data_IF_150314239758
#
_entry.id   IF_150314239758
#
_cell.length_a   1.000
_cell.length_b   1.000
_cell.length_c   1.000
_cell.angle_alpha   90.00
_cell.angle_beta   90.00
_cell.angle_gamma   90.00
#
_symmetry.space_group_name_H-M   'P 1'
#
loop_
_entity.id
_entity.type
_entity.pdbx_description
1 polymer ?
#
# COMPACT_ATOMS: atom_id res chain seq x y z
N UNK A 1 -96.42 -8.22 22.83
CA UNK A 1 -95.37 -8.41 21.84
C UNK A 1 -93.82 -7.63 21.21
N UNK A 2 -93.17 -7.66 21.38
CA UNK A 2 -91.84 -6.68 20.74
C UNK A 2 -91.71 -7.35 19.45
N UNK A 3 -91.65 -6.59 18.69
CA UNK A 3 -90.88 -6.49 17.16
C UNK A 3 -89.65 -6.82 17.47
N UNK A 4 -89.22 -7.90 16.92
CA UNK A 4 -87.91 -8.35 17.02
C UNK A 4 -86.92 -7.58 16.35
N UNK A 5 -85.94 -6.86 16.96
CA UNK A 5 -85.23 -5.72 17.03
C UNK A 5 -83.84 -5.86 16.76
N UNK A 6 -83.01 -6.26 15.31
CA UNK A 6 -81.55 -6.81 15.51
C UNK A 6 -80.63 -6.33 16.69
N UNK A 7 -80.93 -4.80 17.14
CA UNK A 7 -79.83 -3.85 17.85
C UNK A 7 -80.27 -3.78 18.87
N UNK A 8 -81.02 -4.70 19.83
CA UNK A 8 -81.41 -4.80 20.61
C UNK A 8 -81.33 -6.09 21.35
N UNK A 9 -80.98 -6.04 22.57
CA UNK A 9 -81.30 -7.28 23.70
C UNK A 9 -82.25 -7.21 24.60
N UNK A 10 -82.82 -8.26 25.14
CA UNK A 10 -83.95 -8.12 26.48
C UNK A 10 -83.09 -8.65 27.49
N UNK A 11 -83.33 -7.61 28.49
CA UNK A 11 -82.72 -7.81 30.11
C UNK A 11 -83.11 -8.60 31.33
N UNK A 12 -82.71 -9.28 31.61
CA UNK A 12 -82.90 -10.05 33.42
C UNK A 12 -84.38 -9.44 33.81
N UNK A 13 -84.31 -8.22 33.97
CA UNK A 13 -85.81 -7.00 34.39
C UNK A 13 -86.94 -7.36 33.02
N UNK A 14 -86.69 -7.82 31.81
CA UNK A 14 -87.70 -7.63 30.63
C UNK A 14 -87.68 -6.29 29.98
N UNK A 15 -86.45 -5.25 30.99
CA UNK A 15 -87.08 -4.41 29.70
C UNK A 15 -85.50 -4.71 28.65
N UNK A 16 -85.95 -3.83 27.39
CA UNK A 16 -85.07 -3.70 26.29
C UNK A 16 -84.14 -3.04 26.10
N UNK A 17 -82.79 -3.21 25.70
CA UNK A 17 -81.55 -2.10 25.63
C UNK A 17 -81.13 -2.66 24.36
N UNK A 18 -80.22 -1.20 24.35
CA UNK A 18 -78.99 -1.84 22.62
C UNK A 18 -78.27 -2.54 23.26
N UNK A 19 -77.60 -3.24 22.04
CA UNK A 19 -76.52 -4.32 21.93
C UNK A 19 -75.11 -3.51 22.19
N UNK A 20 -75.12 -2.10 22.43
CA UNK A 20 -74.18 -0.99 22.65
C UNK A 20 -74.09 -1.23 24.23
N UNK A 21 -74.96 -1.55 25.20
CA UNK A 21 -74.71 -1.18 26.69
C UNK A 21 -74.57 -3.03 27.32
N UNK A 22 -74.13 -3.86 26.23
CA UNK A 22 -73.64 -5.37 27.07
C UNK A 22 -72.03 -4.92 27.66
N UNK A 23 -72.08 -5.03 29.05
CA UNK A 23 -70.93 -5.35 29.67
C UNK A 23 -70.25 -6.63 28.51
N UNK A 24 -69.21 -5.39 27.88
CA UNK A 24 -67.95 -6.84 27.04
C UNK A 24 -68.28 -6.30 25.57
N UNK A 25 -69.38 -5.55 24.91
CA UNK A 25 -69.11 -5.43 23.56
C UNK A 25 -68.24 -3.66 23.23
N UNK A 26 -67.42 -4.03 23.18
CA UNK A 26 -65.73 -2.93 23.01
C UNK A 26 -65.46 -2.88 21.42
N UNK A 27 -65.67 -1.41 21.19
CA UNK A 27 -65.20 -0.98 19.79
C UNK A 27 -64.15 -0.01 19.99
N UNK A 28 -62.78 -0.76 19.14
CA UNK A 28 -61.12 -0.05 19.46
C UNK A 28 -60.59 0.24 18.24
N UNK A 29 -60.05 0.98 18.24
CA UNK A 29 -59.09 1.77 16.77
C UNK A 29 -58.11 0.86 16.96
N UNK A 30 -57.37 0.03 15.85
CA UNK A 30 -55.82 0.13 15.59
C UNK A 30 -55.49 1.16 14.25
N UNK A 31 -54.47 1.95 14.56
CA UNK A 31 -54.12 2.60 13.38
C UNK A 31 -52.55 2.74 13.85
N UNK A 32 -51.56 3.23 13.18
CA UNK A 32 -50.53 3.43 12.72
C UNK A 32 -50.36 4.85 12.58
N UNK A 33 -51.39 5.66 12.36
CA UNK A 33 -51.27 7.00 12.58
C UNK A 33 -51.29 7.91 11.05
N UNK A 34 -51.58 6.77 9.82
CA UNK A 34 -52.26 7.50 8.53
C UNK A 34 -53.36 6.68 8.26
N UNK A 35 -53.07 4.99 8.72
CA UNK A 35 -54.37 4.31 8.40
C UNK A 35 -55.15 3.54 9.33
N UNK A 36 -56.37 3.22 9.65
CA UNK A 36 -57.21 2.88 10.87
C UNK A 36 -57.98 1.91 10.13
N UNK A 37 -58.26 0.90 11.24
CA UNK A 37 -59.41 0.29 11.12
C UNK A 37 -59.98 -0.19 12.46
N UNK A 38 -61.40 -0.23 12.83
CA UNK A 38 -62.22 -0.09 14.13
C UNK A 38 -61.90 -2.02 14.23
N UNK A 39 -62.41 -2.24 15.10
CA UNK A 39 -62.07 -3.63 15.53
C UNK A 39 -62.82 -3.94 16.39
N UNK A 40 -64.17 -4.71 16.22
CA UNK A 40 -65.22 -4.98 17.07
C UNK A 40 -65.13 -6.12 18.12
N UNK A 41 -65.57 -6.50 18.64
CA UNK A 41 -65.68 -7.52 19.93
C UNK A 41 -65.70 -8.94 19.21
N UNK A 42 -64.66 -9.68 19.11
CA UNK A 42 -64.24 -11.04 18.73
C UNK A 42 -63.85 -10.88 17.66
N UNK A 43 -63.37 -9.87 16.93
CA UNK A 43 -62.44 -10.08 15.99
C UNK A 43 -60.85 -9.99 16.47
N UNK A 44 -59.64 -10.40 15.47
CA UNK A 44 -58.32 -10.32 15.91
C UNK A 44 -57.56 -9.31 14.93
N UNK A 45 -56.81 -9.24 15.86
CA UNK A 45 -55.72 -8.41 15.33
C UNK A 45 -54.32 -8.76 15.11
N UNK A 46 -53.35 -8.94 13.86
CA UNK A 46 -52.18 -9.37 13.69
C UNK A 46 -51.32 -8.76 13.63
N UNK A 47 -50.45 -9.27 14.01
CA UNK A 47 -48.78 -8.16 14.22
C UNK A 47 -47.85 -8.96 13.69
N UNK A 48 -47.83 -8.71 12.57
CA UNK A 48 -46.15 -9.06 11.83
C UNK A 48 -45.46 -8.09 11.23
N UNK A 49 -44.61 -8.59 10.55
CA UNK A 49 -43.27 -7.74 10.77
C UNK A 49 -43.16 -7.96 9.07
N UNK A 50 -42.41 -7.27 8.04
CA UNK A 50 -42.15 -7.56 6.67
C UNK A 50 -40.80 -8.90 6.72
N UNK A 51 -40.54 -9.77 5.96
CA UNK A 51 -39.75 -10.51 5.35
C UNK A 51 -38.64 -10.65 6.42
N UNK A 52 -38.25 -11.68 7.41
CA UNK A 52 -37.67 -11.89 8.55
C UNK A 52 -37.02 -10.45 9.43
N UNK A 53 -38.28 -10.05 9.76
CA UNK A 53 -37.38 -8.51 10.09
C UNK A 53 -37.74 -8.46 11.85
N UNK A 54 -38.96 -9.12 12.43
CA UNK A 54 -39.15 -9.44 13.53
C UNK A 54 -40.04 -10.90 13.86
N UNK A 55 -39.62 -11.24 15.06
CA UNK A 55 -40.79 -12.60 15.08
C UNK A 55 -41.70 -12.14 16.06
N UNK A 56 -42.96 -13.11 16.05
CA UNK A 56 -44.34 -12.51 16.68
C UNK A 56 -44.85 -13.79 17.63
N UNK A 57 -44.63 -13.69 18.70
CA UNK A 57 -45.35 -14.94 19.29
C UNK A 57 -46.60 -14.31 20.37
N UNK A 58 -47.46 -15.42 20.34
CA UNK A 58 -48.29 -14.81 21.25
C UNK A 58 -48.33 -16.05 22.16
N UNK A 59 -48.82 -16.07 23.67
CA UNK A 59 -49.01 -17.00 24.54
C UNK A 59 -49.75 -16.67 25.73
N UNK A 60 -50.85 -16.98 26.18
CA UNK A 60 -51.37 -16.26 27.40
C UNK A 60 -52.25 -15.36 27.48
N UNK A 61 -52.42 -14.50 26.34
CA UNK A 61 -52.60 -12.76 26.25
C UNK A 61 -51.19 -11.53 26.41
N UNK A 62 -50.06 -12.57 26.02
CA UNK A 62 -49.29 -11.77 25.98
C UNK A 62 -48.80 -11.38 24.65
N UNK A 63 -48.21 -10.83 23.88
CA UNK A 63 -47.52 -10.48 22.59
C UNK A 63 -46.12 -10.21 22.82
N UNK A 64 -44.86 -11.23 22.65
CA UNK A 64 -43.86 -10.59 22.30
C UNK A 64 -43.75 -10.51 21.02
N UNK A 65 -42.70 -9.53 20.88
CA UNK A 65 -41.85 -8.78 19.20
C UNK A 65 -40.64 -8.79 19.49
N UNK A 66 -39.83 -9.38 18.51
CA UNK A 66 -38.29 -9.44 18.98
C UNK A 66 -37.94 -9.79 17.80
N UNK A 67 -36.45 -9.79 17.22
CA UNK A 67 -35.57 -9.61 16.17
C UNK A 67 -35.64 -11.48 16.44
N UNK A 68 -35.51 -12.25 14.86
CA UNK A 68 -35.12 -13.33 14.99
C UNK A 68 -33.54 -13.72 14.79
N UNK A 69 -33.21 -14.83 15.18
CA UNK A 69 -31.52 -15.08 14.52
C UNK A 69 -30.95 -14.43 13.99
N UNK A 70 -31.69 -14.08 12.56
CA UNK A 70 -30.79 -13.89 11.38
C UNK A 70 -32.25 -12.63 11.41
N UNK A 71 -31.53 -11.09 11.22
CA UNK A 71 -32.43 -10.18 10.48
C UNK A 71 -31.34 -10.01 9.07
N UNK A 72 -32.57 -9.29 7.91
CA UNK A 72 -31.98 -9.64 6.38
C UNK A 72 -33.09 -7.93 6.16
N UNK A 73 -31.88 -6.65 5.61
CA UNK A 73 -32.26 -5.80 5.34
C UNK A 73 -32.13 -5.85 4.34
N UNK A 74 -33.11 -5.38 3.33
CA UNK A 74 -33.18 -5.40 2.01
C UNK A 74 -32.35 -3.93 0.90
N UNK A 75 -32.78 -3.06 2.37
CA UNK A 75 -32.23 -1.76 1.90
C UNK A 75 -31.04 -1.80 2.43
N UNK A 76 -30.72 -0.39 2.57
CA UNK A 76 -30.04 0.46 3.45
C UNK A 76 -29.95 0.59 4.96
N UNK A 77 -29.10 0.25 5.69
CA UNK A 77 -29.31 0.55 7.24
C UNK A 77 -28.66 1.54 7.42
N UNK A 78 -29.54 2.83 7.97
CA UNK A 78 -28.83 4.08 8.56
C UNK A 78 -28.83 3.61 10.25
N UNK A 79 -27.32 4.09 10.65
CA UNK A 79 -27.06 3.98 12.09
C UNK A 79 -26.84 5.31 12.56
N UNK A 80 -27.85 6.03 13.00
CA UNK A 80 -27.69 7.79 13.65
C UNK A 80 -26.37 8.19 14.67
N UNK A 81 -25.76 6.92 15.00
CA UNK A 81 -24.85 6.95 16.00
C UNK A 81 -22.96 6.27 15.66
N UNK A 82 -22.95 5.41 16.53
CA UNK A 82 -21.57 4.41 16.29
C UNK A 82 -21.97 3.30 16.45
N UNK A 83 -21.88 2.53 15.61
CA UNK A 83 -22.26 1.40 15.03
C UNK A 83 -20.97 0.16 16.12
N UNK A 84 -21.24 -0.41 16.78
CA UNK A 84 -20.58 -1.51 17.93
C UNK A 84 -20.59 -2.77 17.42
N UNK A 85 -19.74 -3.49 16.46
CA UNK A 85 -19.86 -5.01 16.32
C UNK A 85 -18.96 -6.22 16.91
N UNK A 86 -19.29 -6.43 17.78
CA UNK A 86 -18.09 -7.37 18.64
C UNK A 86 -18.08 -8.71 17.95
N UNK A 87 -19.04 -9.13 16.56
CA UNK A 87 -18.83 -9.84 15.93
C UNK A 87 -17.87 -9.67 14.40
N UNK A 88 -17.33 -10.72 13.45
CA UNK A 88 -16.74 -10.31 13.04
C UNK A 88 -17.77 -9.51 11.69
N UNK A 89 -17.40 -8.54 11.19
CA UNK A 89 -17.87 -7.55 9.94
C UNK A 89 -17.04 -8.26 8.53
N UNK A 90 -17.96 -8.89 7.73
CA UNK A 90 -17.49 -9.41 6.19
C UNK A 90 -17.65 -8.29 5.06
N UNK A 91 -16.60 -7.98 4.97
CA UNK A 91 -16.41 -6.68 4.00
C UNK A 91 -16.15 -7.22 2.26
N UNK A 92 -16.48 -6.93 1.27
CA UNK A 92 -15.99 -7.03 -0.17
C UNK A 92 -14.64 -6.87 -0.33
N UNK A 93 -13.94 -8.04 -0.82
CA UNK A 93 -11.99 -8.31 -0.99
C UNK A 93 -12.35 -6.86 -1.60
N UNK A 94 -12.78 -6.55 -2.69
CA UNK A 94 -12.56 -5.22 -3.91
C UNK A 94 -13.38 -4.04 -3.32
N UNK A 95 -12.57 -3.07 -2.97
CA UNK A 95 -13.64 -1.80 -2.71
C UNK A 95 -13.83 -1.25 -3.94
N UNK A 96 -15.70 -0.92 -4.59
CA UNK A 96 -15.86 -0.43 -5.70
C UNK A 96 -15.79 0.86 -6.32
N UNK A 97 -16.17 1.87 -4.86
CA UNK A 97 -16.48 2.88 -4.40
C UNK A 97 -15.09 3.40 -3.92
N UNK A 98 -15.10 4.80 -3.85
CA UNK A 98 -14.24 5.81 -2.87
C UNK A 98 -14.92 5.30 -1.17
N UNK A 99 -16.07 5.24 -1.18
CA UNK A 99 -16.71 5.45 0.43
C UNK A 99 -16.83 4.37 1.22
N UNK A 100 -16.26 2.90 -0.27
CA UNK A 100 -16.54 1.75 0.91
C UNK A 100 -15.13 1.09 2.03
N UNK A 101 -15.49 0.45 2.98
CA UNK A 101 -14.74 0.27 3.71
C UNK A 101 -13.36 -0.81 2.97
N UNK A 102 -12.07 -0.27 3.37
CA UNK A 102 -11.29 -1.66 2.61
C UNK A 102 -11.23 -2.74 3.29
N UNK A 103 -11.19 -3.96 2.52
CA UNK A 103 -10.87 -5.23 3.15
C UNK A 103 -9.55 -5.32 3.45
N UNK A 104 -8.80 -6.01 4.74
CA UNK A 104 -7.84 -6.26 5.08
C UNK A 104 -6.92 -6.78 4.16
N UNK A 105 -7.42 -7.94 3.49
CA UNK A 105 -6.74 -8.29 2.08
C UNK A 105 -6.44 -7.31 1.21
N UNK A 106 -7.04 -6.42 0.59
CA UNK A 106 -6.86 -5.45 0.08
C UNK A 106 -5.57 -4.38 0.49
N UNK A 107 -5.88 -4.43 1.21
CA UNK A 107 -4.76 -3.17 2.28
C UNK A 107 -3.72 -3.93 2.27
N UNK A 108 -3.38 -5.23 2.60
CA UNK A 108 -2.13 -6.08 2.83
C UNK A 108 -1.46 -6.12 1.71
N UNK A 109 -2.31 -6.60 0.66
CA UNK A 109 -2.09 -6.51 -0.55
C UNK A 109 -1.44 -5.42 -1.88
N UNK A 110 -2.35 -4.33 -1.52
CA UNK A 110 -1.41 -2.57 -1.65
C UNK A 110 -0.50 -2.70 -1.34
N UNK A 111 -0.25 -3.21 0.54
CA UNK A 111 1.24 -2.49 0.84
C UNK A 111 2.17 -3.91 0.94
N UNK A 112 2.26 -4.86 0.37
CA UNK A 112 3.08 -5.68 0.37
C UNK A 112 4.06 -5.04 -1.22
N UNK A 113 5.11 -5.28 -1.31
CA UNK A 113 5.99 -4.77 -1.96
C UNK A 113 6.25 -3.45 -2.25
N UNK A 114 5.38 -2.74 -1.65
CA UNK A 114 5.42 -0.80 -1.53
C UNK A 114 6.76 -0.61 -0.84
N UNK A 115 7.78 0.49 -1.37
CA UNK A 115 8.56 1.06 -0.52
C UNK A 115 8.14 2.21 0.29
N UNK A 116 8.60 1.85 1.82
CA UNK A 116 7.95 2.91 2.69
C UNK A 116 9.11 3.51 3.14
N UNK A 117 9.05 4.91 2.67
CA UNK A 117 10.51 6.23 3.00
C UNK A 117 10.18 6.16 4.48
N UNK A 118 11.76 5.83 5.01
CA UNK A 118 11.72 5.61 6.12
C UNK A 118 12.70 7.48 6.48
N UNK A 119 12.92 8.08 5.62
CA UNK A 119 13.78 9.25 5.83
C UNK A 119 15.43 9.10 5.01
N UNK A 120 16.29 10.21 6.03
CA UNK A 120 17.36 10.25 5.69
C UNK A 120 18.38 9.08 6.35
N UNK A 121 19.35 8.54 5.60
CA UNK A 121 20.69 8.01 6.93
C UNK A 121 21.64 8.23 6.49
N UNK A 122 22.26 8.78 7.61
CA UNK A 122 23.86 9.60 8.21
C UNK A 122 24.65 8.01 7.83
N UNK A 123 25.67 7.65 6.78
CA UNK A 123 26.33 6.76 6.91
C UNK A 123 27.70 6.95 7.78
N UNK A 124 27.72 8.55 8.29
CA UNK A 124 29.07 8.89 8.72
C UNK A 124 28.97 8.46 9.84
N UNK A 125 27.63 8.90 10.81
CA UNK A 125 27.40 8.47 12.38
C UNK A 125 26.33 6.84 12.14
N UNK A 126 25.95 6.22 11.15
CA UNK A 126 25.06 5.33 10.92
C UNK A 126 23.76 5.75 11.81
N UNK A 127 23.28 7.34 11.53
CA UNK A 127 22.14 7.04 12.04
C UNK A 127 21.08 7.22 10.85
N UNK A 128 19.38 6.98 10.96
CA UNK A 128 19.35 5.94 12.19
C UNK A 128 20.36 4.93 11.90
N UNK A 129 20.64 4.07 13.22
CA UNK A 129 20.87 2.68 13.17
C UNK A 129 21.04 1.67 12.50
N UNK A 130 21.23 1.48 11.13
CA UNK A 130 20.82 0.47 10.50
C UNK A 130 21.31 -1.14 10.08
N UNK A 131 22.73 -1.47 10.98
CA UNK A 131 23.50 -2.21 10.92
C UNK A 131 23.78 -3.01 12.19
N UNK A 132 23.22 -2.50 13.86
CA UNK A 132 23.27 -3.43 14.95
C UNK A 132 21.64 -4.35 14.61
N UNK A 133 21.89 -5.75 14.63
CA UNK A 133 20.98 -6.23 15.09
C UNK A 133 21.08 -6.73 16.30
N UNK A 134 20.07 -7.26 16.97
CA UNK A 134 18.84 -7.25 16.18
C UNK A 134 17.72 -5.43 16.59
N UNK A 135 17.54 -5.31 14.95
CA UNK A 135 16.57 -3.60 14.83
C UNK A 135 15.41 -3.65 14.63
N UNK A 136 14.28 -2.67 14.37
CA UNK A 136 12.63 -3.13 13.68
C UNK A 136 12.71 -2.73 12.45
N UNK A 137 13.98 -2.84 11.91
CA UNK A 137 13.23 -2.39 10.55
C UNK A 137 12.52 -3.75 9.54
N UNK A 138 11.41 -3.66 8.54
CA UNK A 138 10.99 -4.04 8.45
C UNK A 138 11.33 -4.11 6.64
N UNK A 139 11.11 -5.44 5.92
CA UNK A 139 11.19 -5.15 4.52
C UNK A 139 9.99 -4.43 3.65
N UNK A 140 10.90 -3.76 2.66
CA UNK A 140 10.57 -2.37 1.43
C UNK A 140 11.13 -1.08 2.61
N UNK A 141 11.26 -0.59 3.66
CA UNK A 141 11.68 0.35 4.30
C UNK A 141 12.71 1.05 3.85
N UNK A 142 12.58 1.74 3.18
CA UNK A 142 14.14 2.74 2.31
C UNK A 142 14.55 3.73 2.75
N UNK A 143 15.75 4.20 2.27
CA UNK A 143 15.89 5.25 3.31
C UNK A 143 17.06 5.77 1.97
N UNK A 144 17.40 7.45 1.83
CA UNK A 144 17.92 8.36 1.52
C UNK A 144 19.73 8.89 2.01
N UNK A 145 20.79 8.29 1.61
CA UNK A 145 21.61 8.81 2.11
C UNK A 145 22.05 10.36 2.44
N UNK A 146 22.62 10.61 3.22
CA UNK A 146 22.59 12.30 3.61
C UNK A 146 24.00 12.30 3.99
N UNK A 147 24.65 11.74 4.05
CA UNK A 147 26.14 11.98 4.57
C UNK A 147 26.99 10.46 3.75
N UNK A 148 28.31 10.57 3.46
CA UNK A 148 29.32 10.01 3.20
C UNK A 148 29.64 9.43 4.53
N UNK A 149 29.73 7.87 3.95
CA UNK A 149 30.05 6.72 4.80
C UNK A 149 30.40 5.59 4.63
N UNK A 150 30.32 4.19 5.65
CA UNK A 150 30.46 3.18 4.78
C UNK A 150 29.38 2.32 5.64
N UNK A 151 29.14 1.22 4.58
CA UNK A 151 27.55 0.49 5.33
C UNK A 151 27.92 -1.23 5.14
N UNK A 152 27.93 -1.68 6.06
CA UNK A 152 29.01 -2.64 5.68
C UNK A 152 29.96 -3.13 4.97
N UNK A 153 31.26 -2.35 5.43
CA UNK A 153 31.73 -2.34 4.50
C UNK A 153 32.19 -1.73 2.82
N UNK A 154 30.76 -1.14 1.92
CA UNK A 154 30.78 -0.74 0.80
C UNK A 154 30.81 0.68 1.28
N UNK A 155 30.98 1.59 0.65
CA UNK A 155 30.83 3.11 0.32
C UNK A 155 29.91 3.30 0.04
N UNK A 156 28.93 4.07 0.53
CA UNK A 156 27.89 5.05 0.67
C UNK A 156 28.46 6.40 0.27
N UNK A 157 27.42 7.05 -0.67
CA UNK A 157 27.48 8.59 -0.94
C UNK A 157 26.27 9.24 -0.59
N UNK A 158 26.16 10.49 -0.80
CA UNK A 158 24.45 11.49 -0.69
C UNK A 158 23.92 11.25 -1.77
N UNK A 159 22.92 10.62 -1.69
CA UNK A 159 22.07 10.54 -2.50
C UNK A 159 21.85 9.23 -2.93
N UNK A 160 22.55 8.18 -2.43
CA UNK A 160 22.49 6.53 -2.68
C UNK A 160 21.01 6.63 -2.01
N UNK A 161 20.49 5.17 -2.39
CA UNK A 161 18.73 4.97 -1.80
C UNK A 161 19.37 3.24 -1.63
N UNK A 162 18.96 3.21 0.30
CA UNK A 162 19.06 1.64 0.63
C UNK A 162 17.62 1.23 0.94
N UNK A 163 17.57 -0.12 0.07
CA UNK A 163 15.90 -0.76 0.61
C UNK A 163 16.24 -2.17 0.91
N UNK A 164 15.38 -2.04 2.30
CA UNK A 164 15.55 -3.71 3.52
C UNK A 164 14.97 -5.11 2.53
N UNK A 165 15.74 -5.66 2.15
CA UNK A 165 15.01 -7.02 1.56
C UNK A 165 14.15 -7.87 2.51
N UNK A 166 14.64 -7.85 3.88
CA UNK A 166 14.12 -8.65 4.66
C UNK A 166 13.75 -7.67 5.75
N UNK A 167 12.91 -8.24 7.06
CA UNK A 167 12.64 -7.65 8.36
C UNK A 167 14.28 -8.44 9.27
N UNK A 168 14.72 -7.32 10.21
CA UNK A 168 15.95 -7.11 10.29
C UNK A 168 17.19 -7.70 9.98
N UNK A 169 17.19 -7.06 8.98
CA UNK A 169 18.68 -6.80 8.11
C UNK A 169 20.00 -7.08 8.97
N UNK A 170 20.83 -7.82 8.99
CA UNK A 170 22.41 -8.02 9.56
C UNK A 170 23.52 -8.04 8.35
N UNK A 171 23.46 -8.25 7.21
CA UNK A 171 24.32 -7.81 6.33
C UNK A 171 23.89 -7.49 5.28
N UNK A 172 24.78 -6.80 4.28
CA UNK A 172 24.77 -6.25 2.64
C UNK A 172 23.90 -6.65 2.28
N UNK A 173 23.28 -8.13 1.80
CA UNK A 173 23.34 -8.78 0.67
C UNK A 173 21.59 -8.59 1.64
N UNK A 174 21.11 -8.45 2.66
CA UNK A 174 19.79 -8.35 2.90
C UNK A 174 18.98 -6.86 2.74
N UNK A 175 19.87 -5.76 1.74
CA UNK A 175 19.72 -4.78 1.39
C UNK A 175 19.80 -4.59 0.13
N UNK A 176 19.20 -3.79 -0.82
CA UNK A 176 19.73 -3.38 -2.11
C UNK A 176 20.42 -1.78 -2.08
N UNK A 177 21.33 -1.56 -2.80
CA UNK A 177 22.02 -0.54 -2.42
C UNK A 177 21.72 0.18 -4.01
N UNK A 178 20.88 1.18 -4.20
CA UNK A 178 20.94 1.47 -5.12
C UNK A 178 21.76 2.84 -5.15
N UNK A 179 23.16 2.90 -6.13
CA UNK A 179 23.86 3.89 -6.14
C UNK A 179 23.42 5.35 -6.72
N UNK A 180 23.76 6.25 -6.41
CA UNK A 180 23.79 6.99 -7.68
C UNK A 180 24.85 7.01 -8.69
N UNK A 181 24.80 7.56 -9.87
CA UNK A 181 25.58 7.11 -10.97
C UNK A 181 26.69 7.70 -10.83
N UNK A 182 27.53 6.32 -11.06
CA UNK A 182 29.30 6.79 -10.55
C UNK A 182 29.33 8.18 -11.72
N UNK A 183 30.15 9.10 -11.12
CA UNK A 183 30.16 10.48 -12.02
C UNK A 183 31.23 9.55 -13.22
N UNK A 184 31.43 10.97 -14.20
CA UNK A 184 32.51 10.80 -15.57
C UNK A 184 33.73 10.53 -14.62
N UNK A 185 34.66 10.07 -15.07
CA UNK A 185 36.07 9.85 -14.27
C UNK A 185 36.72 11.32 -14.68
N UNK A 186 37.33 11.20 -13.68
CA UNK A 186 38.41 12.97 -13.54
C UNK A 186 39.91 11.99 -13.32
N UNK A 187 40.74 13.22 -13.62
CA UNK A 187 42.21 13.33 -12.99
C UNK A 187 42.35 12.18 -11.18
N UNK A 188 41.23 12.48 -10.56
CA UNK A 188 41.54 11.96 -8.95
C UNK A 188 40.29 11.32 -8.91
N UNK A 189 39.19 10.99 -9.73
CA UNK A 189 37.98 10.33 -9.34
C UNK A 189 37.95 9.45 -9.92
N UNK A 190 37.49 7.78 -9.48
CA UNK A 190 37.31 7.08 -10.67
C UNK A 190 36.19 6.74 -10.46
N UNK A 191 35.71 6.41 -12.39
CA UNK A 191 34.19 7.10 -12.42
C UNK A 191 33.70 5.89 -13.89
N UNK A 192 33.07 6.71 -14.42
CA UNK A 192 32.39 6.01 -16.14
C UNK A 192 33.73 7.00 -16.97
N UNK A 193 34.54 6.04 -17.15
CA UNK A 193 35.53 6.80 -18.48
C UNK A 193 35.53 5.03 -19.69
N UNK A 194 35.03 5.67 -20.84
CA UNK A 194 35.07 4.90 -21.85
C UNK A 194 36.44 4.88 -22.52
N UNK A 195 37.84 4.18 -22.02
CA UNK A 195 38.98 4.64 -22.95
C UNK A 195 39.02 3.24 -23.93
N UNK A 196 38.80 3.27 -25.24
CA UNK A 196 38.97 2.20 -26.22
C UNK A 196 40.70 2.50 -26.73
N UNK A 197 41.45 1.28 -26.52
CA UNK A 197 42.51 1.44 -26.92
C UNK A 197 42.22 1.07 -28.63
N UNK A 198 43.23 1.30 -29.79
CA UNK A 198 43.11 1.66 -30.98
C UNK A 198 43.50 0.09 -31.26
N UNK A 199 42.39 -0.57 -31.84
CA UNK A 199 42.58 -2.05 -32.38
C UNK A 199 42.77 -1.80 -34.02
N UNK A 200 43.86 -2.74 -34.03
CA UNK A 200 44.12 -2.36 -35.61
C UNK A 200 43.58 -3.00 -36.78
N UNK A 201 41.97 -3.65 -36.32
CA UNK A 201 41.03 -4.03 -37.04
C UNK A 201 39.63 -3.72 -37.98
N UNK A 202 39.52 -2.80 -37.07
CA UNK A 202 37.87 -2.02 -37.15
C UNK A 202 38.19 -1.09 -38.68
N UNK A 203 38.23 -1.11 -40.22
CA UNK A 203 37.90 -0.65 -40.89
C UNK A 203 37.05 0.27 -40.88
N UNK A 204 37.15 1.96 -41.03
CA UNK A 204 37.80 2.80 -41.21
C UNK A 204 39.06 3.10 -39.83
N UNK A 205 39.89 2.22 -39.45
CA UNK A 205 40.71 2.41 -38.20
C UNK A 205 41.43 3.46 -38.35
N UNK A 206 41.37 4.41 -37.20
CA UNK A 206 42.39 5.41 -36.67
C UNK A 206 44.53 4.30 -36.47
N UNK A 207 44.66 4.03 -37.44
CA UNK A 207 46.17 3.86 -37.12
C UNK A 207 46.92 4.60 -36.53
N UNK A 208 46.70 4.31 -35.59
CA UNK A 208 47.41 4.80 -34.13
C UNK A 208 48.12 3.17 -33.23
N UNK A 209 48.78 2.79 -33.96
CA UNK A 209 50.30 1.98 -33.25
C UNK A 209 50.93 3.00 -32.56
N UNK A 210 51.33 2.49 -31.33
CA UNK A 210 52.35 2.81 -30.57
C UNK A 210 51.73 3.53 -29.39
N UNK A 211 50.41 3.68 -29.25
CA UNK A 211 49.77 3.92 -27.93
C UNK A 211 48.80 2.62 -27.16
N UNK A 212 49.39 2.21 -25.77
CA UNK A 212 48.68 1.38 -24.99
C UNK A 212 47.59 1.76 -24.10
N UNK A 213 46.96 1.42 -23.69
CA UNK A 213 45.99 1.34 -22.73
C UNK A 213 46.12 0.06 -21.99
N UNK A 214 46.31 0.23 -20.50
CA UNK A 214 46.00 -0.93 -19.53
C UNK A 214 45.05 -0.37 -18.63
N UNK A 215 44.44 -1.32 -18.09
CA UNK A 215 43.90 -1.23 -16.39
C UNK A 215 44.07 -1.88 -15.40
N UNK A 216 44.05 -0.75 -14.56
CA UNK A 216 44.18 -1.25 -13.08
C UNK A 216 43.50 -0.82 -12.21
N UNK A 217 42.29 -1.52 -11.32
CA UNK A 217 42.03 -0.97 -10.42
C UNK A 217 40.55 0.14 -11.11
N UNK A 218 39.91 -0.14 -12.23
CA UNK A 218 39.15 0.91 -12.60
C UNK A 218 40.01 2.35 -13.43
N UNK A 219 40.90 1.99 -13.23
CA UNK A 219 41.92 3.66 -13.77
C UNK A 219 42.31 3.22 -15.18
N UNK A 220 41.88 4.11 -16.35
CA UNK A 220 42.80 3.74 -17.52
C UNK A 220 44.17 4.13 -17.72
N UNK A 221 45.22 3.66 -18.08
CA UNK A 221 46.59 4.14 -17.71
C UNK A 221 46.82 4.00 -19.71
N UNK A 222 47.20 5.27 -20.03
CA UNK A 222 47.45 5.40 -21.73
C UNK A 222 48.83 5.90 -21.69
N UNK A 223 49.51 5.01 -22.34
CA UNK A 223 51.05 5.40 -22.66
C UNK A 223 51.62 4.87 -24.00
N UNK A 224 52.77 5.60 -24.20
CA UNK A 224 53.26 5.11 -25.37
C UNK A 224 53.92 3.90 -25.48
N UNK A 225 53.83 2.92 -26.21
CA UNK A 225 54.14 1.70 -26.56
C UNK A 225 54.96 1.30 -27.62
N UNK A 226 56.32 2.34 -27.54
CA UNK A 226 57.52 1.89 -28.63
C UNK A 226 57.88 0.84 -28.60
N UNK A 227 57.99 -0.25 -27.63
CA UNK A 227 58.53 -1.72 -27.98
C UNK A 227 57.48 -2.61 -28.79
N UNK A 228 56.22 -2.33 -29.21
CA UNK A 228 55.31 -2.78 -30.10
C UNK A 228 55.10 -2.00 -31.45
N UNK A 229 55.66 -1.20 -31.43
CA UNK A 229 55.99 -0.14 -32.88
C UNK A 229 56.75 -1.16 -34.18
N UNK A 230 56.16 -2.02 -34.22
CA UNK A 230 56.91 -2.94 -35.16
C UNK A 230 56.95 -2.84 -36.78
N UNK A 231 56.40 -1.94 -37.48
CA UNK A 231 56.40 -1.50 -38.66
C UNK A 231 56.19 -0.09 -38.60
N UNK A 232 57.60 0.77 -39.38
CA UNK A 232 57.35 1.92 -39.73
C UNK A 232 57.02 2.53 -40.99
N UNK A 233 56.17 3.26 -41.04
CA UNK A 233 55.59 3.96 -42.60
C UNK A 233 54.95 5.51 -41.79
N UNK A 234 56.12 6.30 -42.40
CA UNK A 234 57.01 5.85 -43.82
C UNK A 234 57.92 5.25 -43.69
N UNK A 235 59.03 4.83 -44.68
CA UNK A 235 59.90 3.94 -44.15
C UNK A 235 61.59 5.32 -43.82
N UNK A 236 61.06 6.47 -43.90
CA UNK A 236 61.73 7.62 -43.76
C UNK A 236 61.74 7.98 -42.62
N UNK A 237 62.75 7.35 -41.70
CA UNK A 237 62.94 8.20 -40.08
C UNK A 237 63.68 9.11 -40.24
N UNK A 238 64.70 9.71 -40.79
CA UNK A 238 64.97 11.12 -41.36
C UNK A 238 64.62 12.12 -40.49
N UNK A 239 63.36 12.29 -40.10
CA UNK A 239 62.74 13.48 -39.25
C UNK A 239 61.53 12.60 -37.79
N UNK A 240 61.92 11.18 -38.00
CA UNK A 240 61.11 10.76 -36.51
C UNK A 240 61.97 10.65 -35.14
N UNK A 241 62.13 12.02 -35.02
CA UNK A 241 62.56 12.22 -33.57
C UNK A 241 61.35 12.65 -32.85
N UNK A 242 61.70 11.65 -31.47
CA UNK A 242 60.59 11.99 -29.85
C UNK A 242 61.48 12.97 -29.49
N UNK A 243 61.43 14.81 -29.41
CA UNK A 243 61.93 15.70 -28.64
C UNK A 243 62.19 15.15 -27.34
N UNK A 244 62.95 14.76 -26.77
CA UNK A 244 62.79 14.77 -25.13
C UNK A 244 64.07 16.03 -24.79
N UNK A 245 63.16 16.95 -24.12
CA UNK A 245 63.72 17.83 -23.34
C UNK A 245 63.86 17.51 -22.05
N UNK A 246 65.42 17.45 -21.56
CA UNK A 246 66.18 17.23 -20.11
C UNK A 246 66.23 18.79 -19.69
N UNK A 247 65.82 18.91 -18.43
CA UNK A 247 66.20 19.87 -18.32
C UNK A 247 67.23 20.33 -17.23
N UNK A 248 68.44 20.34 -18.56
CA UNK A 248 70.01 20.75 -18.39
C UNK A 248 70.04 21.33 -17.11
N UNK A 249 70.29 21.59 -15.57
CA UNK A 249 71.05 22.97 -15.21
C UNK A 249 71.58 22.66 -15.37
N UNK A 250 72.53 24.20 -15.99
CA UNK A 250 73.70 24.26 -16.12
C UNK A 250 73.96 24.96 -15.23
N UNK A 251 75.08 24.17 -14.36
CA UNK A 251 75.89 24.44 -12.80
C UNK A 251 77.24 25.05 -13.32
N UNK A 252 77.18 26.54 -13.81
CA UNK A 252 78.41 26.77 -13.80
C UNK A 252 79.37 26.96 -12.72
N UNK A 253 80.77 26.66 -12.79
CA UNK A 253 81.65 26.28 -11.99
C UNK A 253 82.33 27.82 -12.52
#
# INVERSE_FOLDING_TARGET
AGTPDATKYLRGDNAWEPITAIPGTYTWTVSDGTNSTAVASGETVTFSGTANEIEVAESGRTVTIGLPNDVTITNNLTVGGTGNFTGQVTIPILPAASTDAASKDYVDNAVVGGLVYQGGYDAATNTPDLTTSPNSILKGWTYTVTADGTFFGEQLRVGDVLIAEVNDPSALTDWTTVQNNIDLASLTQVGIGNVNAADSVADPAPELDGLSVTYSSGTAIVGLDIANLTTQSPANNALAFIPFTSRVSLGFI
#
